data_IF_142920767256
#
_entry.id   IF_142920767256
#
_cell.length_a   1.000
_cell.length_b   1.000
_cell.length_c   1.000
_cell.angle_alpha   90.00
_cell.angle_beta   90.00
_cell.angle_gamma   90.00
#
_symmetry.space_group_name_H-M   'P 1'
#
loop_
_entity.id
_entity.type
_entity.pdbx_description
1 polymer ?
#
# COMPACT_ATOMS: atom_id res chain seq x y z
N UNK A 1 24.41 -7.01 33.43
CA UNK A 1 24.15 -8.44 32.75
C UNK A 1 22.81 -8.87 32.94
N UNK A 2 21.82 -8.48 32.98
CA UNK A 2 20.22 -8.47 33.76
C UNK A 2 19.91 -8.66 32.69
N UNK A 3 19.44 -9.62 31.84
CA UNK A 3 18.31 -10.07 30.74
C UNK A 3 17.91 -11.49 31.43
N UNK A 4 18.32 -12.36 32.31
CA UNK A 4 17.98 -13.65 32.36
C UNK A 4 17.00 -13.77 33.76
N UNK A 5 16.07 -13.79 33.67
CA UNK A 5 14.98 -13.50 35.17
C UNK A 5 13.32 -13.37 34.70
N UNK A 6 13.61 -12.75 33.69
CA UNK A 6 12.26 -12.85 33.49
C UNK A 6 11.27 -13.24 32.48
N UNK A 7 12.14 -13.89 31.57
CA UNK A 7 11.90 -14.86 30.49
C UNK A 7 11.72 -16.27 31.23
N UNK A 8 12.28 -16.54 32.06
CA UNK A 8 12.42 -17.67 32.64
C UNK A 8 11.18 -18.25 33.54
N UNK A 9 10.19 -17.30 33.73
CA UNK A 9 8.32 -17.88 33.75
C UNK A 9 7.98 -18.01 32.43
N UNK A 10 7.24 -19.57 31.89
CA UNK A 10 7.49 -19.70 30.66
C UNK A 10 5.57 -19.15 30.16
N UNK A 11 5.31 -18.97 31.80
CA UNK A 11 3.74 -17.90 31.03
C UNK A 11 4.13 -16.50 30.79
N UNK A 12 4.98 -15.74 30.86
CA UNK A 12 5.00 -14.48 30.39
C UNK A 12 5.27 -14.29 29.35
N UNK A 13 7.13 -15.26 28.91
CA UNK A 13 7.41 -15.68 27.88
C UNK A 13 5.69 -15.77 26.52
N UNK A 14 5.03 -17.14 27.16
CA UNK A 14 3.85 -16.78 25.69
C UNK A 14 2.83 -16.22 26.18
N UNK A 15 2.68 -15.59 27.30
CA UNK A 15 1.97 -14.19 26.86
C UNK A 15 2.60 -12.94 25.75
N UNK A 16 3.59 -12.52 26.44
CA UNK A 16 4.86 -11.92 25.24
C UNK A 16 4.38 -12.60 23.68
N UNK A 17 4.80 -13.21 23.49
CA UNK A 17 4.46 -13.80 22.24
C UNK A 17 3.39 -14.14 21.69
N UNK A 18 2.22 -14.34 22.29
CA UNK A 18 0.89 -14.00 21.97
C UNK A 18 0.09 -12.97 21.61
N UNK A 19 0.48 -11.68 22.44
CA UNK A 19 0.29 -10.22 22.34
C UNK A 19 0.27 -9.88 20.73
N UNK A 20 1.27 -10.33 19.83
CA UNK A 20 1.12 -9.60 18.71
C UNK A 20 0.05 -10.64 17.54
N UNK A 21 0.38 -12.08 17.84
CA UNK A 21 0.09 -12.92 17.44
C UNK A 21 -2.04 -12.54 17.28
N UNK A 22 -2.46 -12.31 18.92
CA UNK A 22 -4.03 -11.43 18.85
C UNK A 22 -4.38 -10.32 18.37
N UNK A 23 -3.36 -9.41 18.10
CA UNK A 23 -3.44 -8.25 17.14
C UNK A 23 -3.59 -8.71 15.77
N UNK A 24 -2.58 -9.03 15.75
CA UNK A 24 -2.95 -9.59 14.04
C UNK A 24 -3.63 -10.18 13.76
N UNK A 25 -4.15 -11.28 14.47
CA UNK A 25 -5.60 -11.76 14.01
C UNK A 25 -6.39 -11.76 14.01
N UNK A 26 -6.98 -10.56 14.85
CA UNK A 26 -8.24 -9.39 14.81
C UNK A 26 -8.39 -8.59 13.97
N UNK A 27 -7.24 -7.95 13.06
CA UNK A 27 -6.95 -7.33 12.08
C UNK A 27 -6.83 -7.94 11.11
N UNK A 28 -6.60 -8.98 10.84
CA UNK A 28 -5.95 -9.71 9.51
C UNK A 28 -7.75 -9.65 8.62
N UNK A 29 -8.63 -9.97 9.34
CA UNK A 29 -10.40 -10.27 8.79
C UNK A 29 -10.93 -9.00 8.34
N UNK A 30 -10.79 -7.74 8.90
CA UNK A 30 -11.05 -6.72 8.73
C UNK A 30 -10.35 -6.28 7.55
N UNK A 31 -8.87 -6.10 7.39
CA UNK A 31 -8.48 -5.57 6.36
C UNK A 31 -8.71 -6.83 5.16
N UNK A 32 -9.23 -7.83 5.41
CA UNK A 32 -9.87 -8.93 3.78
C UNK A 32 -11.25 -8.64 3.40
N UNK A 33 -11.87 -7.84 4.52
CA UNK A 33 -13.15 -7.76 4.05
C UNK A 33 -13.05 -6.19 3.25
N UNK A 34 -12.43 -5.24 3.68
CA UNK A 34 -11.93 -3.65 3.45
C UNK A 34 -11.57 -4.09 1.79
N UNK A 35 -10.53 -4.53 1.73
CA UNK A 35 -9.64 -5.25 0.21
C UNK A 35 -11.05 -6.18 -0.23
N UNK A 36 -11.52 -6.93 -0.23
CA UNK A 36 -12.89 -7.29 -1.11
C UNK A 36 -14.05 -6.30 -1.83
N UNK A 37 -14.15 -5.59 -0.98
CA UNK A 37 -14.97 -4.29 -1.00
C UNK A 37 -14.24 -3.40 -2.14
N UNK A 38 -13.24 -2.94 -1.45
CA UNK A 38 -12.36 -2.41 -2.82
C UNK A 38 -12.02 -2.64 -4.33
N UNK A 39 -11.56 -3.88 -4.07
CA UNK A 39 -11.79 -4.64 -5.72
C UNK A 39 -13.21 -4.75 -6.02
N UNK A 40 -14.81 -4.88 -5.24
CA UNK A 40 -15.40 -5.37 -6.15
C UNK A 40 -15.47 -3.92 -6.35
N UNK A 41 -15.46 -2.61 -5.69
CA UNK A 41 -15.87 -1.92 -6.26
C UNK A 41 -14.97 -1.45 -7.79
N UNK A 42 -13.65 -1.67 -7.62
CA UNK A 42 -12.90 -1.83 -8.93
C UNK A 42 -13.14 -2.31 -10.18
N UNK A 43 -13.51 -3.17 -10.24
CA UNK A 43 -14.04 -4.18 -11.29
C UNK A 43 -15.99 -3.62 -11.40
N UNK A 44 -16.55 -3.29 -10.77
CA UNK A 44 -18.06 -3.16 -10.66
C UNK A 44 -17.67 -1.43 -11.18
N UNK A 45 -17.98 -2.32 -12.78
CA UNK A 45 -17.87 -0.92 -13.79
C UNK A 45 -19.51 -0.84 -14.55
N UNK A 46 -20.25 0.10 -13.80
CA UNK A 46 -21.35 0.41 -14.39
C UNK A 46 -21.92 -0.24 -15.89
N UNK A 47 -22.65 -1.53 -15.48
CA UNK A 47 -23.75 -2.28 -16.54
C UNK A 47 -23.58 -3.85 -16.86
N UNK A 48 -22.70 -4.13 -16.06
CA UNK A 48 -23.04 -5.93 -15.91
C UNK A 48 -23.46 -6.46 -14.84
N UNK A 49 -24.32 -7.49 -15.22
CA UNK A 49 -24.65 -8.48 -13.87
C UNK A 49 -23.61 -9.46 -13.70
N UNK A 50 -22.44 -9.77 -13.04
CA UNK A 50 -21.73 -10.82 -12.63
C UNK A 50 -22.70 -11.70 -11.90
N UNK A 51 -22.84 -13.40 -12.07
CA UNK A 51 -23.60 -14.21 -11.19
C UNK A 51 -23.21 -14.09 -9.78
N UNK A 52 -24.04 -14.25 -9.26
CA UNK A 52 -23.79 -14.36 -7.35
C UNK A 52 -22.79 -15.02 -6.96
N UNK A 53 -22.49 -15.73 -8.07
CA UNK A 53 -21.03 -17.26 -7.42
C UNK A 53 -19.79 -16.23 -7.65
N UNK A 54 -19.74 -15.50 -8.64
CA UNK A 54 -18.33 -14.87 -8.45
C UNK A 54 -18.17 -13.56 -7.61
N UNK A 55 -19.58 -12.85 -7.19
CA UNK A 55 -19.75 -11.95 -6.33
C UNK A 55 -19.29 -12.50 -4.84
N UNK A 56 -19.42 -13.53 -4.17
CA UNK A 56 -19.52 -14.55 -3.25
C UNK A 56 -18.40 -15.22 -3.30
N UNK A 57 -17.46 -15.70 -4.26
CA UNK A 57 -16.69 -17.06 -4.14
C UNK A 57 -15.41 -16.13 -4.56
N UNK A 58 -15.55 -15.77 -6.10
CA UNK A 58 -14.25 -15.24 -6.69
C UNK A 58 -13.77 -13.98 -5.84
N UNK A 59 -14.21 -12.77 -5.61
CA UNK A 59 -13.66 -11.49 -4.68
C UNK A 59 -13.17 -12.00 -3.58
N UNK A 60 -14.04 -13.19 -2.56
CA UNK A 60 -12.73 -13.23 -1.16
C UNK A 60 -11.99 -14.03 -1.35
N UNK A 61 -12.03 -15.13 -2.62
CA UNK A 61 -11.01 -16.06 -3.04
C UNK A 61 -9.95 -15.02 -3.43
N UNK A 62 -10.19 -14.06 -3.90
CA UNK A 62 -8.45 -13.02 -4.42
C UNK A 62 -8.04 -12.38 -3.76
N UNK A 63 -8.82 -11.96 -3.07
CA UNK A 63 -8.40 -11.56 -1.88
C UNK A 63 -7.68 -11.84 -0.81
N UNK A 64 -7.99 -13.66 -0.60
CA UNK A 64 -7.05 -14.27 0.68
C UNK A 64 -6.12 -14.70 -0.52
N UNK A 65 -5.98 -14.98 -1.46
CA UNK A 65 -4.57 -15.76 -2.34
C UNK A 65 -3.22 -14.77 -2.25
N UNK A 66 -3.44 -13.35 -2.18
CA UNK A 66 -2.18 -12.68 -1.82
C UNK A 66 -1.18 -12.67 -0.26
N UNK A 67 -1.86 -12.69 0.62
CA UNK A 67 -1.82 -13.41 1.77
C UNK A 67 -1.19 -14.92 1.95
N UNK A 68 -2.25 -15.55 1.53
CA UNK A 68 -1.14 -17.22 1.61
C UNK A 68 -0.62 -17.17 0.40
N UNK A 69 -0.34 -16.68 -0.71
CA UNK A 69 1.12 -16.82 -1.49
C UNK A 69 2.14 -15.87 -0.80
N UNK A 70 2.27 -15.19 -0.41
CA UNK A 70 2.79 -14.26 0.51
C UNK A 70 3.71 -15.16 1.66
N UNK A 71 2.27 -16.28 2.14
CA UNK A 71 2.90 -17.02 3.26
C UNK A 71 3.88 -18.15 3.31
N UNK A 72 3.42 -19.13 1.67
CA UNK A 72 4.55 -19.58 1.45
C UNK A 72 6.13 -19.53 0.18
N UNK A 73 5.68 -18.08 0.02
CA UNK A 73 6.92 -17.78 -0.74
C UNK A 73 7.80 -17.10 0.24
N UNK A 74 7.29 -16.15 1.70
CA UNK A 74 8.14 -15.52 2.22
C UNK A 74 9.27 -15.85 3.32
N UNK A 75 10.41 -16.36 3.17
CA UNK A 75 11.30 -16.68 3.90
C UNK A 75 12.09 -15.54 4.87
N UNK A 76 11.60 -14.42 4.82
CA UNK A 76 11.95 -13.01 5.56
C UNK A 76 10.80 -12.26 5.68
N UNK A 77 9.98 -12.29 6.83
CA UNK A 77 8.68 -11.14 7.02
C UNK A 77 9.50 -9.96 6.75
N UNK A 78 10.95 -9.50 7.32
CA UNK A 78 11.63 -8.15 7.07
C UNK A 78 11.36 -7.44 5.79
N UNK A 79 11.93 -8.51 4.63
CA UNK A 79 12.19 -8.04 3.52
C UNK A 79 10.66 -7.92 2.71
N UNK A 80 10.10 -8.79 2.96
CA UNK A 80 8.57 -8.47 2.58
C UNK A 80 7.68 -7.20 3.01
N UNK A 81 7.99 -6.47 4.07
CA UNK A 81 7.15 -5.28 4.70
C UNK A 81 8.19 -3.91 4.21
N UNK A 82 8.99 -4.42 4.17
CA UNK A 82 9.97 -3.14 3.69
C UNK A 82 10.09 -3.01 2.10
N UNK A 83 9.67 -4.26 1.50
CA UNK A 83 9.52 -3.63 0.00
C UNK A 83 7.80 -3.53 -0.34
N UNK A 84 7.17 -4.25 0.47
CA UNK A 84 5.58 -3.76 0.28
C UNK A 84 5.33 -1.87 0.89
N UNK A 85 6.33 -2.11 1.97
CA UNK A 85 5.88 -0.42 2.79
C UNK A 85 6.81 0.34 1.54
N UNK A 86 7.89 0.70 1.15
CA UNK A 86 8.38 1.37 0.10
C UNK A 86 7.79 1.07 -1.43
N UNK A 87 7.74 0.48 -1.92
CA UNK A 87 7.29 0.95 -3.55
C UNK A 87 5.46 0.93 -3.38
N UNK A 88 5.00 0.38 -2.54
CA UNK A 88 3.32 0.36 -2.50
C UNK A 88 3.23 1.81 -1.61
N UNK A 89 4.11 1.81 -0.46
CA UNK A 89 4.11 3.24 0.08
C UNK A 89 4.11 4.65 -0.83
N UNK A 90 5.16 4.82 -1.75
CA UNK A 90 5.52 5.54 -2.98
C UNK A 90 4.81 5.74 -3.75
N UNK A 91 4.23 4.45 -4.50
CA UNK A 91 3.03 4.91 -5.23
C UNK A 91 1.86 5.37 -4.69
N UNK A 92 1.17 5.18 -3.62
CA UNK A 92 0.27 6.19 -2.70
C UNK A 92 0.32 7.23 -2.12
N UNK A 93 1.44 7.50 -1.75
CA UNK A 93 1.93 8.75 -0.91
C UNK A 93 2.23 9.67 -1.98
N UNK A 94 3.02 9.19 -3.29
CA UNK A 94 3.94 10.36 -4.25
C UNK A 94 3.09 10.04 -5.86
N UNK A 95 3.44 8.76 -6.00
CA UNK A 95 2.44 8.61 -7.62
C UNK A 95 0.91 9.31 -7.59
N UNK A 96 0.18 8.77 -6.85
CA UNK A 96 -0.98 8.77 -6.84
C UNK A 96 -1.65 10.00 -7.12
N UNK A 97 -0.96 10.68 -5.71
CA UNK A 97 -1.84 12.44 -5.86
C UNK A 97 -0.73 13.42 -7.08
N UNK A 98 0.07 12.60 -7.52
CA UNK A 98 0.85 13.94 -8.53
C UNK A 98 -0.11 13.49 -9.59
N UNK A 99 -0.16 12.22 -9.86
CA UNK A 99 -0.92 11.70 -11.29
C UNK A 99 -2.27 12.27 -11.02
N UNK A 100 -2.78 12.28 -9.78
CA UNK A 100 -4.56 13.27 -9.82
C UNK A 100 -4.73 14.73 -10.01
N UNK A 101 -3.38 15.32 -9.38
CA UNK A 101 -3.25 16.56 -9.87
C UNK A 101 -2.57 17.13 -11.24
N UNK A 102 -2.10 16.47 -12.05
CA UNK A 102 -1.47 16.00 -13.24
C UNK A 102 -2.83 16.00 -14.21
N UNK A 103 -3.43 14.49 -13.80
CA UNK A 103 -4.69 14.73 -15.19
C UNK A 103 -6.42 15.56 -14.46
N UNK A 104 -6.07 15.89 -13.24
CA UNK A 104 -7.28 17.25 -12.75
C UNK A 104 -6.75 18.77 -13.70
N UNK A 105 -5.77 19.28 -13.70
CA UNK A 105 -5.28 20.20 -14.46
C UNK A 105 -5.57 20.28 -15.52
N UNK A 106 -4.99 19.15 -16.50
CA UNK A 106 -5.28 18.74 -17.83
C UNK A 106 -7.28 18.52 -18.02
N UNK A 107 -7.61 17.98 -17.05
CA UNK A 107 -9.25 17.93 -17.27
C UNK A 107 -10.11 19.09 -17.17
N UNK A 108 -9.35 20.27 -16.47
CA UNK A 108 -9.99 21.42 -16.00
C UNK A 108 -9.52 22.25 -17.26
N UNK A 109 -8.27 22.61 -17.52
CA UNK A 109 -7.98 23.12 -18.49
C UNK A 109 -9.43 23.97 -19.95
N UNK A 110 -9.72 22.79 -20.48
CA UNK A 110 -10.93 22.87 -21.41
C UNK A 110 -12.49 22.85 -20.66
N UNK A 111 -12.59 22.80 -19.62
CA UNK A 111 -14.12 22.90 -19.06
C UNK A 111 -14.10 24.50 -17.99
N UNK A 112 -13.00 24.87 -17.56
CA UNK A 112 -13.32 26.49 -16.50
C UNK A 112 -12.96 27.55 -17.28
N UNK A 113 -12.35 27.60 -18.85
CA UNK A 113 -12.51 28.35 -19.63
C UNK A 113 -11.28 29.55 -19.31
N UNK A 114 -10.15 29.94 -20.04
CA UNK A 114 -9.33 30.71 -20.10
C UNK A 114 -9.53 32.44 -18.86
N UNK A 115 -10.48 32.33 -18.86
CA UNK A 115 -11.32 33.74 -18.21
C UNK A 115 -11.41 33.40 -16.69
N UNK A 116 -11.59 32.62 -15.94
CA UNK A 116 -11.69 32.22 -14.60
C UNK A 116 -9.90 32.35 -13.81
N UNK A 117 -9.98 33.41 -13.13
CA UNK A 117 -9.25 33.60 -12.42
C UNK A 117 -9.84 33.16 -10.93
N UNK A 118 -8.80 32.04 -10.65
CA UNK A 118 -9.00 31.61 -9.54
C UNK A 118 -8.58 32.25 -9.01
N UNK A 119 -9.30 33.18 -7.31
CA UNK A 119 -8.70 34.06 -6.20
C UNK A 119 -8.33 33.00 -5.65
N UNK A 120 -8.06 32.12 -5.50
CA UNK A 120 -7.47 30.89 -4.11
C UNK A 120 -6.07 30.03 -4.82
N UNK A 121 -5.78 30.55 -6.07
CA UNK A 121 -4.16 30.12 -6.46
C UNK A 121 -3.79 29.57 -5.61
N UNK A 122 -3.53 27.93 -5.89
CA UNK A 122 -1.85 27.54 -5.17
C UNK A 122 -0.72 27.83 -5.44
N UNK A 123 0.32 28.11 -4.77
CA UNK A 123 1.65 28.04 -4.88
C UNK A 123 2.07 27.14 -5.93
N UNK A 124 1.61 26.08 -5.86
CA UNK A 124 2.55 24.91 -6.66
C UNK A 124 1.49 24.61 -8.26
N UNK A 125 1.31 25.82 -8.93
CA UNK A 125 0.07 26.31 -9.90
C UNK A 125 0.95 25.49 -11.23
N UNK A 126 2.51 25.50 -11.05
CA UNK A 126 3.66 25.06 -12.22
C UNK A 126 3.92 23.36 -12.17
N UNK A 127 3.11 22.73 -13.51
CA UNK A 127 3.31 21.10 -13.62
C UNK A 127 5.02 20.58 -13.13
N UNK A 128 5.58 21.62 -13.19
CA UNK A 128 7.19 21.48 -12.99
C UNK A 128 7.41 20.45 -11.18
N UNK A 129 6.28 21.35 -10.38
CA UNK A 129 5.84 20.29 -9.04
C UNK A 129 5.87 19.05 -9.38
N UNK A 130 4.83 18.63 -9.92
CA UNK A 130 4.51 17.03 -10.86
C UNK A 130 5.50 16.23 -11.29
N UNK A 131 6.66 16.80 -11.62
CA UNK A 131 7.41 16.11 -12.42
C UNK A 131 8.79 15.96 -11.52
N UNK A 132 8.56 17.01 -10.90
CA UNK A 132 9.33 16.90 -9.29
C UNK A 132 9.57 15.77 -8.19
N UNK A 133 8.40 15.19 -8.31
CA UNK A 133 7.70 14.84 -6.92
C UNK A 133 8.13 13.23 -7.81
N UNK A 134 7.50 13.31 -8.87
CA UNK A 134 7.64 11.98 -9.97
C UNK A 134 9.22 11.19 -9.93
N UNK A 135 9.87 12.52 -9.81
CA UNK A 135 11.69 12.39 -10.58
C UNK A 135 12.10 11.88 -8.93
N UNK A 136 11.78 12.62 -7.78
CA UNK A 136 12.11 12.35 -6.07
C UNK A 136 11.23 10.75 -5.95
N UNK A 137 10.31 10.77 -6.07
CA UNK A 137 9.84 9.28 -5.90
C UNK A 137 10.66 8.08 -6.81
N UNK A 138 11.42 8.12 -7.65
CA UNK A 138 11.97 7.39 -8.91
C UNK A 138 13.43 6.75 -8.01
N UNK A 139 13.88 8.19 -7.61
CA UNK A 139 15.31 8.31 -6.51
C UNK A 139 15.09 7.93 -5.44
N UNK A 140 13.67 7.86 -4.58
CA UNK A 140 13.19 6.87 -3.39
C UNK A 140 13.85 5.50 -3.52
N UNK A 141 12.82 4.93 -4.70
CA UNK A 141 12.48 3.45 -5.02
C UNK A 141 13.97 3.49 -6.05
N UNK A 142 14.90 3.90 -6.26
CA UNK A 142 16.49 3.81 -6.91
C UNK A 142 17.21 3.39 -5.41
N UNK A 143 17.02 4.24 -4.58
CA UNK A 143 17.62 3.86 -3.14
C UNK A 143 17.29 2.66 -2.17
N UNK A 144 15.53 2.47 -2.76
CA UNK A 144 15.35 1.17 -1.58
C UNK A 144 15.70 -0.10 -2.70
N UNK A 145 15.90 -0.22 -3.98
CA UNK A 145 16.26 -1.23 -4.98
C UNK A 145 18.18 -1.37 -4.59
N UNK A 146 18.66 -0.54 -4.44
CA UNK A 146 20.11 -0.72 -4.31
C UNK A 146 20.28 -1.20 -2.72
N UNK A 147 19.96 -0.60 -1.74
CA UNK A 147 19.77 -1.42 -0.52
C UNK A 147 19.19 -2.86 -0.28
N UNK A 148 18.39 -3.18 -0.66
CA UNK A 148 17.85 -4.38 -0.95
C UNK A 148 19.17 -5.27 -1.68
N UNK A 149 19.86 -4.69 -2.90
CA UNK A 149 20.28 -5.43 -3.41
C UNK A 149 21.92 -5.80 -2.41
N UNK A 150 22.73 -4.58 -2.41
CA UNK A 150 23.45 -4.67 -1.08
C UNK A 150 23.13 -5.37 -0.13
N UNK A 151 22.11 -5.71 0.53
CA UNK A 151 21.79 -6.68 1.83
C UNK A 151 21.97 -8.13 1.50
N UNK A 152 21.11 -7.78 0.46
CA UNK A 152 21.52 -9.61 -0.11
C UNK A 152 22.74 -9.95 -0.67
N UNK A 153 23.46 -8.98 -0.92
CA UNK A 153 25.17 -9.34 -1.30
C UNK A 153 25.71 -9.56 -0.29
N UNK A 154 25.39 -9.32 0.76
CA UNK A 154 26.18 -9.52 2.27
C UNK A 154 25.86 -10.46 3.36
N UNK A 155 24.22 -11.67 2.56
CA UNK A 155 24.14 -12.74 3.39
C UNK A 155 24.89 -14.18 2.44
#
# INVERSE_FOLDING_TARGET
>A
TDNCNVLDISVLRYFLGLFPVFTISTNFPIIAVTLRNNWKTLFHREGGTYPWVVDRVVFPLITLVPPIVVAFCTNNLESLVGITGAYAGTGIQYIVPACLVFFARRHLEPVVGRDAVNMHQSPFRHAFWVWFVLIWAGFCLMFVTANIILTDTKK
#
